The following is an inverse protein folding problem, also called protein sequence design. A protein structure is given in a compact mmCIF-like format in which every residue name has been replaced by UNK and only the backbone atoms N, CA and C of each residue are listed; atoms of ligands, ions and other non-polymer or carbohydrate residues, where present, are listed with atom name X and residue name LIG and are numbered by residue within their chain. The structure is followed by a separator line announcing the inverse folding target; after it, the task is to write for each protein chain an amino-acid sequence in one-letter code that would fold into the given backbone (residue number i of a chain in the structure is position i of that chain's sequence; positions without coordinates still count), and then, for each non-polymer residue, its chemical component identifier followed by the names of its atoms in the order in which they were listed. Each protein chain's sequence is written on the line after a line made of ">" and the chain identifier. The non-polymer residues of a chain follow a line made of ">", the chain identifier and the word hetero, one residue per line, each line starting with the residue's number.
data_IF_453672150737
#
_entry.id   IF_453672150737
#
_cell.length_a   1.000
_cell.length_b   1.000
_cell.length_c   1.000
_cell.angle_alpha   90.00
_cell.angle_beta   90.00
_cell.angle_gamma   90.00
#
_symmetry.space_group_name_H-M   'P 1'
#
loop_
_entity.id
_entity.type
_entity.pdbx_description
1 polymer ?
#
# COMPACT_ATOMS: atom_id res chain seq x y z
N UNK A 1 30.27 -7.49 4.76
CA UNK A 1 29.39 -7.61 5.05
C UNK A 1 28.10 -6.83 3.98
N UNK A 2 26.72 -6.97 3.64
CA UNK A 2 25.93 -6.43 2.89
C UNK A 2 25.35 -5.08 3.90
N UNK A 3 25.56 -4.13 2.98
CA UNK A 3 24.69 -2.86 3.51
C UNK A 3 23.46 -1.97 2.81
N UNK A 4 22.71 -2.87 3.37
CA UNK A 4 21.33 -2.68 3.02
C UNK A 4 21.45 -0.62 3.13
N UNK A 5 21.30 -0.50 4.49
CA UNK A 5 21.09 0.84 4.11
C UNK A 5 21.62 2.02 2.91
N UNK A 6 23.37 1.38 2.96
CA UNK A 6 23.90 1.94 1.76
C UNK A 6 22.98 2.08 -0.09
N UNK A 7 22.42 1.05 0.17
CA UNK A 7 21.74 0.33 -1.22
C UNK A 7 20.37 1.34 -1.05
N UNK A 8 19.50 1.73 -0.01
CA UNK A 8 18.42 2.09 -0.22
C UNK A 8 18.74 3.82 -0.37
N UNK A 9 19.80 4.48 -0.05
CA UNK A 9 20.46 5.76 -0.11
C UNK A 9 21.01 5.78 -1.50
N UNK A 10 22.32 5.37 -1.81
CA UNK A 10 22.57 5.32 -3.29
C UNK A 10 22.36 3.96 -4.41
N UNK A 11 21.85 3.21 -4.20
CA UNK A 11 21.61 2.21 -5.18
C UNK A 11 20.40 2.95 -6.39
N UNK A 12 21.01 2.22 -7.34
CA UNK A 12 19.95 2.33 -8.26
C UNK A 12 18.31 2.21 -8.48
N UNK A 13 17.35 2.92 -8.55
CA UNK A 13 16.03 2.34 -8.94
C UNK A 13 16.01 1.56 -9.84
N UNK A 14 15.32 0.62 -9.38
CA UNK A 14 14.46 -0.24 -10.35
C UNK A 14 12.98 -0.94 -9.46
N UNK A 15 12.35 -1.36 -10.69
CA UNK A 15 11.16 -2.09 -10.53
C UNK A 15 10.99 -3.74 -10.91
N UNK A 16 10.80 -4.04 -9.43
CA UNK A 16 10.26 -5.81 -9.34
C UNK A 16 9.01 -5.84 -9.75
N UNK A 17 8.61 -7.21 -10.12
CA UNK A 17 7.36 -7.57 -10.09
C UNK A 17 6.97 -9.16 -8.98
N UNK A 18 5.81 -8.57 -8.49
CA UNK A 18 5.35 -9.79 -7.34
C UNK A 18 4.99 -11.07 -8.19
N UNK A 19 5.84 -12.12 -8.17
CA UNK A 19 5.88 -13.23 -8.72
C UNK A 19 5.16 -14.33 -7.71
N UNK A 20 5.04 -13.76 -6.44
CA UNK A 20 4.17 -14.57 -5.23
C UNK A 20 4.09 -13.92 -4.07
N UNK A 21 2.76 -14.17 -3.69
CA UNK A 21 2.51 -13.49 -2.36
C UNK A 21 1.77 -14.60 -1.17
N UNK A 22 2.24 -14.38 0.22
CA UNK A 22 1.99 -15.66 1.14
C UNK A 22 1.38 -14.63 2.21
N UNK A 23 0.72 -14.94 2.44
CA UNK A 23 0.09 -14.42 3.87
C UNK A 23 -0.59 -15.72 4.76
N UNK A 24 -0.12 -15.56 5.59
CA UNK A 24 -0.22 -17.05 6.98
C UNK A 24 -1.21 -15.71 7.73
N UNK A 25 -2.59 -16.41 7.78
CA UNK A 25 -3.70 -15.32 9.44
C UNK A 25 -3.49 -17.14 10.62
N UNK A 26 -3.02 -15.90 11.89
CA UNK A 26 -3.19 -16.92 12.62
C UNK A 26 -3.94 -16.23 13.62
N UNK A 27 -5.10 -16.92 14.10
CA UNK A 27 -5.38 -16.39 15.42
C UNK A 27 -6.07 -17.87 16.09
N UNK A 28 -6.64 -18.19 16.80
CA UNK A 28 -7.42 -17.22 18.39
C UNK A 28 -6.36 -17.69 19.59
N UNK A 29 -5.25 -17.99 19.54
CA UNK A 29 -4.53 -18.28 20.95
C UNK A 29 -2.97 -17.89 20.62
N UNK A 30 -2.27 -17.24 19.76
CA UNK A 30 -0.86 -17.09 19.88
C UNK A 30 -0.09 -16.16 18.22
N UNK A 31 -0.87 -15.62 17.96
CA UNK A 31 -0.72 -14.38 16.66
C UNK A 31 0.99 -14.26 16.01
N UNK A 32 1.37 -14.96 14.67
CA UNK A 32 2.12 -14.34 13.80
C UNK A 32 1.37 -14.06 12.76
N UNK A 33 0.80 -12.71 12.14
CA UNK A 33 0.63 -12.74 11.08
C UNK A 33 1.62 -12.48 10.02
N UNK A 34 2.18 -13.66 9.40
CA UNK A 34 3.72 -13.84 8.58
C UNK A 34 3.07 -13.01 6.86
N UNK A 35 3.48 -12.48 6.49
CA UNK A 35 3.14 -11.44 4.89
C UNK A 35 4.55 -12.16 4.28
N UNK A 36 4.81 -12.76 3.60
CA UNK A 36 5.89 -12.92 2.18
C UNK A 36 5.73 -12.47 1.05
N UNK A 37 6.75 -11.95 0.19
CA UNK A 37 6.54 -11.61 -0.99
C UNK A 37 7.94 -11.76 -1.52
N UNK A 38 7.70 -12.59 -3.00
CA UNK A 38 8.96 -12.82 -4.16
C UNK A 38 8.38 -11.69 -4.83
N UNK A 39 9.37 -11.44 -5.20
CA UNK A 39 9.56 -9.98 -6.23
C UNK A 39 10.86 -10.38 -7.52
N UNK A 40 10.28 -11.04 -8.61
CA UNK A 40 11.71 -10.87 -9.55
C UNK A 40 11.56 -9.35 -10.63
N UNK A 41 12.82 -9.55 -10.53
CA UNK A 41 13.74 -7.93 -10.93
C UNK A 41 14.32 -8.42 -12.09
N UNK A 42 13.82 -7.71 -13.03
CA UNK A 42 14.66 -7.79 -14.44
C UNK A 42 15.84 -6.79 -14.43
N UNK A 43 17.06 -6.79 -14.70
CA UNK A 43 17.91 -5.97 -14.97
C UNK A 43 18.00 -5.15 -16.15
N UNK A 44 18.91 -4.09 -16.81
CA UNK A 44 18.81 -3.80 -18.25
C UNK A 44 19.66 -4.48 -19.25
N UNK A 45 20.45 -5.05 -18.62
CA UNK A 45 21.47 -6.02 -18.77
C UNK A 45 20.51 -7.77 -19.30
N UNK A 46 19.80 -7.55 -18.91
CA UNK A 46 18.78 -9.00 -19.19
C UNK A 46 18.71 -10.05 -18.11
N UNK A 47 19.90 -9.37 -16.89
CA UNK A 47 19.96 -10.21 -15.49
C UNK A 47 18.58 -10.55 -14.93
N UNK A 48 18.57 -11.18 -14.34
CA UNK A 48 17.60 -11.50 -13.15
C UNK A 48 17.86 -11.63 -11.83
N UNK A 49 16.71 -11.23 -10.91
CA UNK A 49 17.24 -11.95 -9.43
C UNK A 49 15.90 -11.76 -8.85
N UNK A 50 15.99 -13.00 -8.06
CA UNK A 50 14.37 -13.27 -6.98
C UNK A 50 14.91 -12.37 -5.68
N UNK A 51 13.99 -11.60 -5.00
CA UNK A 51 13.98 -11.18 -3.73
C UNK A 51 13.28 -11.53 -2.74
N UNK A 52 13.08 -12.10 -2.08
CA UNK A 52 12.19 -12.83 -1.01
C UNK A 52 12.30 -11.65 0.51
N UNK A 53 11.22 -11.34 0.69
CA UNK A 53 10.82 -10.69 1.33
C UNK A 53 9.37 -11.04 2.68
N UNK A 54 10.01 -11.08 3.77
CA UNK A 54 9.07 -11.76 4.78
C UNK A 54 9.45 -10.59 6.03
N UNK A 55 7.81 -10.01 6.06
CA UNK A 55 7.13 -9.14 7.11
C UNK A 55 6.84 -10.35 8.08
N UNK A 56 7.46 -9.73 9.42
CA UNK A 56 7.34 -10.18 10.71
C UNK A 56 6.06 -9.15 11.62
N UNK A 57 4.57 -9.42 11.65
CA UNK A 57 3.79 -8.72 12.70
C UNK A 57 3.31 -7.24 11.33
N UNK A 58 1.96 -6.85 12.25
CA UNK A 58 1.22 -5.67 11.40
C UNK A 58 1.78 -4.25 10.69
N UNK A 59 3.37 -4.45 10.15
CA UNK A 59 3.86 -3.78 9.27
C UNK A 59 3.71 -4.16 7.92
N UNK A 60 2.32 -4.56 7.32
CA UNK A 60 2.02 -4.72 6.27
C UNK A 60 1.98 -3.08 5.40
N UNK A 61 2.89 -2.86 4.43
CA UNK A 61 2.97 -1.68 3.64
C UNK A 61 2.40 -2.09 2.13
N UNK A 62 0.83 -1.86 2.84
CA UNK A 62 -0.24 -2.26 1.41
C UNK A 62 -0.51 -4.24 1.97
N UNK A 63 -1.42 -4.19 0.44
CA UNK A 63 -2.01 -5.31 0.29
C UNK A 63 -1.35 -5.36 -1.49
N UNK A 64 0.22 -6.40 -1.43
CA UNK A 64 1.07 -6.36 -3.01
C UNK A 64 0.49 -7.56 -3.14
N UNK A 65 -0.23 -7.93 -4.49
CA UNK A 65 -0.60 -8.77 -5.28
C UNK A 65 0.49 -8.93 -6.25
N UNK A 66 0.01 -10.55 -6.54
CA UNK A 66 1.07 -11.14 -7.90
C UNK A 66 0.73 -10.20 -8.97
N UNK A 67 1.96 -9.87 -9.61
CA UNK A 67 1.17 -8.77 -11.13
C UNK A 67 2.05 -7.28 -10.34
N UNK A 68 1.91 -6.64 -8.91
CA UNK A 68 2.26 -5.63 -8.62
C UNK A 68 3.75 -5.13 -9.29
N UNK A 69 3.97 -4.35 -9.16
CA UNK A 69 5.38 -3.51 -9.80
C UNK A 69 5.53 -2.61 -8.34
N UNK A 70 6.90 -3.38 -7.63
CA UNK A 70 7.33 -2.49 -6.50
C UNK A 70 8.52 -1.84 -6.76
N UNK A 71 9.16 -1.22 -5.99
CA UNK A 71 10.36 -0.13 -5.96
C UNK A 71 11.39 -1.04 -5.83
N UNK A 72 12.57 -1.08 -6.27
CA UNK A 72 13.67 -1.71 -5.74
C UNK A 72 15.23 -1.04 -5.97
N UNK A 73 15.49 -1.11 -5.00
CA UNK A 73 16.91 -0.46 -4.88
C UNK A 73 18.20 -1.80 -5.35
N UNK A 74 19.22 -1.62 -6.27
CA UNK A 74 20.06 -2.83 -6.36
C UNK A 74 21.36 -2.01 -6.92
N UNK A 75 22.44 -2.75 -6.33
CA UNK A 75 23.88 -2.83 -6.43
C UNK A 75 24.38 -2.49 -8.27
N UNK A 76 24.24 -1.62 -8.95
CA UNK A 76 24.92 -1.37 -10.34
C UNK A 76 26.14 -2.49 -10.70
N UNK A 77 27.14 -2.61 -9.60
CA UNK A 77 27.98 -3.31 -9.58
C UNK A 77 28.40 -4.46 -9.22
N UNK A 78 26.80 -4.90 -8.69
CA UNK A 78 26.74 -6.29 -8.31
C UNK A 78 25.01 -6.76 -8.12
N UNK A 79 24.86 -7.09 -8.98
CA UNK A 79 23.39 -7.81 -9.39
C UNK A 79 22.32 -8.75 -8.49
N UNK A 80 23.50 -9.44 -7.61
CA UNK A 80 22.78 -10.08 -6.65
C UNK A 80 22.21 -9.68 -5.26
N UNK A 81 22.61 -8.10 -5.05
CA UNK A 81 22.51 -6.94 -4.30
C UNK A 81 21.38 -6.32 -4.63
N UNK A 82 20.40 -6.61 -4.53
CA UNK A 82 18.76 -5.77 -4.45
C UNK A 82 18.05 -6.12 -3.35
N UNK A 83 17.07 -4.37 -3.00
CA UNK A 83 16.71 -4.97 -1.63
C UNK A 83 14.79 -3.99 -2.07
N UNK A 84 14.10 -4.48 -1.49
CA UNK A 84 12.82 -3.42 -1.78
C UNK A 84 12.92 -2.34 -1.07
N UNK A 85 12.68 -1.33 -2.08
CA UNK A 85 12.31 0.34 -1.08
C UNK A 85 11.01 0.84 -0.75
N UNK A 86 11.86 0.24 0.66
CA UNK A 86 10.65 -0.35 1.62
C UNK A 86 10.29 1.22 2.25
N UNK A 87 11.15 2.68 1.90
CA UNK A 87 10.92 3.80 2.23
C UNK A 87 9.47 4.19 0.99
N UNK A 88 10.04 4.38 -0.32
CA UNK A 88 9.59 4.73 -1.53
C UNK A 88 7.83 3.77 -1.61
N UNK A 89 7.76 2.55 -1.11
CA UNK A 89 6.61 1.73 -0.73
C UNK A 89 5.63 1.77 0.21
N UNK A 90 5.88 2.55 1.67
CA UNK A 90 5.60 3.45 2.25
C UNK A 90 4.98 4.72 1.80
N UNK A 91 5.67 5.61 1.13
CA UNK A 91 5.39 6.48 1.33
C UNK A 91 4.04 6.24 0.00
N UNK A 92 4.32 5.34 -1.09
CA UNK A 92 3.18 5.01 -2.15
C UNK A 92 1.76 4.72 -1.27
N UNK A 93 2.18 4.23 -0.26
CA UNK A 93 1.33 3.38 0.39
C UNK A 93 0.11 4.31 1.51
N UNK A 94 0.97 5.14 1.92
CA UNK A 94 0.49 6.55 2.50
C UNK A 94 -0.73 7.56 1.97
N UNK A 95 0.52 7.48 0.37
CA UNK A 95 -0.37 8.53 -0.62
C UNK A 95 -1.97 8.00 -0.86
N UNK A 96 -1.89 6.49 -1.03
CA UNK A 96 -3.09 5.82 -1.55
C UNK A 96 -4.18 6.03 -0.44
N UNK A 97 -3.84 5.57 0.92
CA UNK A 97 -4.48 5.78 1.66
C UNK A 97 -5.17 7.29 2.23
N UNK A 98 -4.32 8.18 2.04
CA UNK A 98 -4.72 9.32 1.90
C UNK A 98 -5.81 9.44 0.88
N UNK A 99 -5.43 9.31 -0.63
CA UNK A 99 -6.70 9.65 -1.13
C UNK A 99 -8.04 8.69 -1.19
N UNK A 100 -8.06 7.37 -0.85
CA UNK A 100 -9.12 6.76 -0.49
C UNK A 100 -9.93 7.14 1.36
N UNK A 101 -8.92 8.40 1.74
CA UNK A 101 -9.78 8.53 2.97
C UNK A 101 -10.15 10.12 2.77
N UNK A 102 -9.64 10.62 1.42
CA UNK A 102 -9.96 12.14 1.16
C UNK A 102 -11.52 11.54 0.19
N UNK A 103 -11.84 10.80 -0.85
CA UNK A 103 -12.82 10.31 -1.41
C UNK A 103 -13.97 9.90 -0.48
N UNK A 104 -13.82 9.00 0.59
CA UNK A 104 -14.80 8.72 1.43
C UNK A 104 -15.31 9.65 1.88
N UNK A 105 -14.39 10.33 2.57
CA UNK A 105 -14.80 11.69 3.36
C UNK A 105 -15.70 12.75 2.39
N UNK A 106 -15.33 13.02 0.98
CA UNK A 106 -16.40 13.77 0.25
C UNK A 106 -17.46 13.14 -0.02
N UNK A 107 -17.94 11.61 0.22
CA UNK A 107 -18.84 10.65 -0.37
C UNK A 107 -19.72 10.62 1.04
N UNK A 108 -19.20 10.65 2.76
CA UNK A 108 -19.69 10.91 3.39
C UNK A 108 -20.23 12.90 3.24
N UNK A 109 -19.59 13.75 3.44
CA UNK A 109 -19.84 14.87 3.37
C UNK A 109 -21.33 15.27 2.32
N UNK A 110 -21.43 14.67 1.14
CA UNK A 110 -22.62 14.75 0.38
C UNK A 110 -23.83 14.23 1.29
N UNK A 111 -23.64 12.62 1.37
CA UNK A 111 -24.50 12.10 2.24
C UNK A 111 -25.08 12.86 3.30
N UNK A 112 -24.27 13.85 4.37
CA UNK A 112 -24.87 14.36 5.25
C UNK A 112 -25.46 16.01 4.81
N UNK A 113 -24.70 16.15 3.58
CA UNK A 113 -25.45 17.38 2.98
C UNK A 113 -27.15 17.12 2.81
N UNK A 114 -27.18 15.95 2.34
CA UNK A 114 -28.39 15.31 1.95
C UNK A 114 -29.54 15.63 2.72
N UNK A 115 -28.93 14.60 3.92
CA UNK A 115 -30.47 14.59 4.61
C UNK A 115 -30.13 15.84 5.51
N UNK A 116 -29.76 16.48 5.69
CA UNK A 116 -29.86 17.91 6.33
C UNK A 116 -30.71 18.81 5.22
N UNK A 117 -30.56 18.60 4.37
CA UNK A 117 -31.39 19.72 2.81
C UNK A 117 -32.93 18.60 3.54
N UNK A 118 -32.79 17.35 3.03
CA UNK A 118 -34.84 16.62 3.33
C UNK A 118 -34.86 17.24 4.62
N UNK A 119 -34.16 17.19 5.59
CA UNK A 119 -34.80 17.34 7.39
C UNK A 119 -35.81 18.91 6.86
N UNK A 120 -34.64 20.11 5.88
CA UNK A 120 -35.34 21.32 6.16
C UNK A 120 -36.25 21.76 5.34
N UNK A 121 -36.38 20.51 4.31
CA UNK A 121 -37.61 20.99 3.19
C UNK A 121 -38.79 20.42 3.88
N UNK A 122 -38.99 18.97 5.24
CA UNK A 122 -39.47 18.91 5.76
C UNK A 122 -40.26 19.43 7.00
N UNK A 123 -39.74 20.10 7.48
CA UNK A 123 -39.78 21.49 7.99
C UNK A 123 -40.68 22.58 7.48
N UNK A 124 -40.31 23.07 6.33
CA UNK A 124 -41.10 23.87 5.76
C UNK A 124 -42.37 23.88 5.73
N UNK A 125 -43.00 22.36 5.10
CA UNK A 125 -44.01 21.65 5.09
C UNK A 125 -44.98 21.96 6.42
N UNK A 126 -44.49 21.61 7.66
CA UNK A 126 -45.36 21.53 8.79
C UNK A 126 -45.78 23.07 9.05
N UNK A 127 -45.07 24.61 8.53
CA UNK A 127 -45.61 25.40 8.80
C UNK A 127 -47.01 26.32 8.43
N UNK A 128 -47.55 25.51 7.18
CA UNK A 128 -48.12 26.17 6.84
C UNK A 128 -50.01 25.56 7.01
N UNK A 129 -50.40 25.01 7.84
CA UNK A 129 -51.83 24.37 8.31
C UNK A 129 -51.90 24.72 9.93
N UNK A 130 -51.89 26.29 10.12
CA UNK A 130 -53.04 27.07 11.16
C UNK A 130 -53.27 28.54 10.67
N UNK A 131 -53.95 28.58 10.41
CA UNK A 131 -54.73 29.52 10.05
C UNK A 131 -56.08 29.21 9.79
#
# INVERSE_FOLDING_TARGET
>A
MFDEHRLLKHGAAIQGVVTSHKEIDHDQFGSELDYSIRVRVRFPDGGETEIHHRWTKHAKVGSLRVGDKVPVRYDPQDHSKAVLDMPALEAAHERERADAKATLKRYEDERIARAQAEIAAEGDHGRKHHH
#
